data_IF_422711072874
#
_entry.id   IF_422711072874
#
_cell.length_a   1.000
_cell.length_b   1.000
_cell.length_c   1.000
_cell.angle_alpha   90.00
_cell.angle_beta   90.00
_cell.angle_gamma   90.00
#
_symmetry.space_group_name_H-M   'P 1'
#
loop_
_entity.id
_entity.type
_entity.pdbx_description
1 polymer ?
#
# COMPACT_ATOMS: atom_id res chain seq x y z
N UNK A 1 -21.07 -23.75 23.41
CA UNK A 1 -19.75 -24.08 23.45
C UNK A 1 -19.01 -23.14 22.39
N UNK A 2 -18.18 -22.09 23.01
CA UNK A 2 -17.64 -21.15 22.21
C UNK A 2 -16.02 -21.50 21.99
N UNK A 3 -15.81 -22.17 20.71
CA UNK A 3 -14.47 -23.18 20.34
C UNK A 3 -13.69 -21.34 19.71
N UNK A 4 -12.95 -21.00 20.61
CA UNK A 4 -11.69 -19.73 20.46
C UNK A 4 -10.59 -20.35 19.65
N UNK A 5 -10.98 -19.96 18.04
CA UNK A 5 -9.62 -20.90 17.40
C UNK A 5 -8.93 -19.74 17.41
N UNK A 6 -7.61 -19.85 18.01
CA UNK A 6 -6.11 -19.59 18.32
C UNK A 6 -5.72 -19.01 17.00
N UNK A 7 -5.01 -17.72 17.12
CA UNK A 7 -4.53 -17.01 16.37
C UNK A 7 -3.17 -17.88 15.80
N UNK A 8 -3.21 -18.29 13.84
CA UNK A 8 -2.15 -19.20 13.69
C UNK A 8 -1.29 -17.87 12.81
N UNK A 9 -0.13 -17.40 14.03
CA UNK A 9 1.19 -16.78 13.25
C UNK A 9 1.56 -17.61 11.91
N UNK A 10 1.48 -17.41 11.33
CA UNK A 10 2.01 -17.80 9.53
C UNK A 10 3.49 -17.65 9.79
N UNK A 11 4.16 -18.86 9.65
CA UNK A 11 5.76 -18.60 9.22
C UNK A 11 5.88 -17.87 8.73
N UNK A 12 6.94 -16.82 8.60
CA UNK A 12 7.92 -16.71 6.99
C UNK A 12 9.28 -17.53 6.15
N UNK A 13 9.03 -17.89 5.57
CA UNK A 13 10.06 -18.40 4.75
C UNK A 13 11.51 -17.85 5.35
N UNK A 14 12.39 -17.93 6.44
CA UNK A 14 13.58 -17.20 6.56
C UNK A 14 14.32 -17.23 5.31
N UNK A 15 14.86 -16.21 4.74
CA UNK A 15 16.27 -16.11 4.08
C UNK A 15 17.36 -16.22 4.93
N UNK A 16 17.95 -17.16 4.60
CA UNK A 16 19.10 -17.52 5.62
C UNK A 16 20.54 -16.41 4.86
N UNK A 17 20.75 -15.43 5.21
CA UNK A 17 21.87 -14.57 5.01
C UNK A 17 22.97 -14.80 6.11
N UNK A 18 24.10 -15.66 5.69
CA UNK A 18 24.98 -16.35 6.69
C UNK A 18 26.06 -14.80 6.73
N UNK A 19 25.68 -14.05 7.85
CA UNK A 19 26.78 -13.34 8.49
C UNK A 19 27.80 -13.67 9.06
N UNK A 20 29.16 -13.74 8.41
CA UNK A 20 30.14 -13.81 9.59
C UNK A 20 30.45 -13.36 10.88
N UNK A 21 30.73 -14.60 11.87
CA UNK A 21 30.82 -13.78 12.98
C UNK A 21 31.98 -13.60 13.35
N UNK A 22 31.99 -12.61 13.89
CA UNK A 22 33.68 -11.61 14.59
C UNK A 22 33.42 -12.04 16.03
N UNK A 23 34.38 -12.92 16.81
CA UNK A 23 34.22 -12.89 18.37
C UNK A 23 35.56 -11.72 18.89
N UNK A 24 34.59 -10.75 19.49
CA UNK A 24 35.32 -10.24 20.71
C UNK A 24 34.69 -10.49 22.11
N UNK A 25 36.02 -11.28 22.62
CA UNK A 25 35.83 -11.42 24.18
C UNK A 25 35.93 -10.32 25.00
N UNK A 26 35.41 -10.08 25.98
CA UNK A 26 34.81 -8.82 27.06
C UNK A 26 34.17 -9.71 28.27
N UNK A 27 34.60 -9.46 29.23
CA UNK A 27 34.92 -10.15 30.73
C UNK A 27 33.83 -9.67 31.75
N UNK A 28 32.75 -10.88 32.19
CA UNK A 28 31.71 -10.28 32.79
C UNK A 28 32.21 -9.44 33.92
N UNK A 29 30.75 -8.62 34.37
CA UNK A 29 30.58 -8.27 36.02
C UNK A 29 28.75 -8.73 35.72
N UNK A 30 28.60 -8.87 37.38
CA UNK A 30 27.14 -9.44 37.83
C UNK A 30 26.09 -7.81 37.96
N UNK A 31 25.02 -8.50 37.50
CA UNK A 31 24.10 -8.17 37.86
C UNK A 31 22.96 -7.33 37.53
N UNK A 32 22.36 -6.74 35.96
CA UNK A 32 21.13 -6.29 36.00
C UNK A 32 19.76 -7.13 35.43
N UNK A 33 18.60 -6.71 36.12
CA UNK A 33 17.40 -7.45 36.46
C UNK A 33 16.84 -6.83 34.83
N UNK A 34 16.30 -8.05 33.95
CA UNK A 34 16.22 -7.41 32.65
C UNK A 34 14.08 -7.09 33.08
N UNK A 35 13.95 -5.83 32.93
CA UNK A 35 12.61 -5.57 32.92
C UNK A 35 12.28 -6.01 31.40
N UNK A 36 10.92 -6.54 31.52
CA UNK A 36 10.56 -6.64 30.19
C UNK A 36 9.77 -5.07 29.71
N UNK A 37 10.48 -4.55 28.81
CA UNK A 37 9.98 -3.45 28.28
C UNK A 37 8.69 -4.23 27.63
N UNK A 38 7.23 -3.95 27.72
CA UNK A 38 6.09 -3.65 26.90
C UNK A 38 6.73 -2.21 25.85
N UNK A 39 6.79 -3.15 24.46
CA UNK A 39 6.75 -1.52 23.30
C UNK A 39 5.28 -1.18 23.52
N UNK A 40 5.68 0.11 23.77
CA UNK A 40 4.67 1.21 24.10
C UNK A 40 4.87 1.46 22.94
N UNK A 41 3.29 1.32 21.60
CA UNK A 41 3.48 1.84 20.18
C UNK A 41 4.21 3.25 20.13
N UNK A 42 5.11 3.42 19.28
CA UNK A 42 5.71 4.58 18.84
C UNK A 42 4.95 5.33 18.39
N UNK A 43 4.16 6.70 18.78
CA UNK A 43 3.34 7.28 18.26
C UNK A 43 4.68 8.10 17.09
N UNK A 44 4.42 8.38 15.57
CA UNK A 44 4.73 9.39 14.79
C UNK A 44 5.08 10.74 15.73
N UNK A 45 6.24 11.10 14.95
CA UNK A 45 6.73 12.48 15.93
C UNK A 45 5.85 13.66 15.04
N UNK A 46 5.17 13.25 13.83
CA UNK A 46 3.71 13.96 13.31
C UNK A 46 2.47 13.31 13.84
N UNK A 47 2.38 12.56 14.97
CA UNK A 47 1.16 11.99 15.05
C UNK A 47 0.34 11.44 14.19
N UNK A 48 0.58 10.67 13.50
CA UNK A 48 -0.32 9.77 12.44
C UNK A 48 0.04 8.12 13.37
N UNK A 49 -1.15 7.59 13.35
CA UNK A 49 -2.25 6.37 14.06
C UNK A 49 -1.36 5.22 13.30
N UNK A 50 -1.61 5.14 11.84
CA UNK A 50 -1.13 4.03 11.01
C UNK A 50 0.27 3.63 11.22
N UNK A 51 0.34 2.11 11.00
CA UNK A 51 1.48 1.54 11.49
C UNK A 51 2.87 1.91 10.51
N UNK A 52 3.85 2.16 11.03
CA UNK A 52 5.24 2.53 10.38
C UNK A 52 5.90 1.82 9.60
N UNK A 53 5.75 0.54 9.86
CA UNK A 53 6.34 -0.28 9.13
C UNK A 53 5.78 -1.72 8.62
N UNK A 54 5.53 -2.27 7.75
CA UNK A 54 4.92 -3.84 7.16
C UNK A 54 4.77 -4.40 7.93
N UNK A 55 5.47 -5.06 8.96
CA UNK A 55 5.98 -5.51 9.74
C UNK A 55 5.25 -5.41 11.54
N UNK A 56 4.64 -4.39 11.48
CA UNK A 56 3.55 -3.99 12.29
C UNK A 56 2.39 -4.09 11.99
N UNK A 57 2.18 -4.33 11.05
CA UNK A 57 0.55 -4.49 10.37
C UNK A 57 -0.43 -5.66 11.25
N UNK A 58 -1.31 -4.72 11.69
CA UNK A 58 -2.58 -5.75 12.44
C UNK A 58 -3.79 -6.48 11.26
N UNK A 59 -4.22 -7.27 11.41
CA UNK A 59 -5.00 -8.12 10.19
C UNK A 59 -6.67 -8.35 10.90
N UNK A 60 -7.72 -7.69 10.24
CA UNK A 60 -7.65 -7.15 9.08
C UNK A 60 -7.06 -5.63 8.96
N UNK A 61 -6.32 -5.34 8.17
CA UNK A 61 -5.89 -3.89 7.45
C UNK A 61 -6.83 -3.18 6.92
N UNK A 62 -7.29 -2.25 7.50
CA UNK A 62 -7.87 -1.09 6.64
C UNK A 62 -6.85 -0.07 5.57
N UNK A 63 -7.20 -0.03 4.10
CA UNK A 63 -6.71 0.20 3.08
C UNK A 63 -7.70 1.47 2.43
N UNK A 64 -6.74 3.19 2.56
CA UNK A 64 -7.96 3.89 2.01
C UNK A 64 -8.06 4.12 0.94
N UNK A 65 -8.79 3.45 -0.29
CA UNK A 65 -8.30 3.77 -1.38
C UNK A 65 -8.52 5.22 -1.98
N UNK A 66 -7.34 5.64 -3.02
CA UNK A 66 -6.88 6.98 -3.11
C UNK A 66 -7.43 8.05 -2.30
N UNK A 67 -6.62 7.39 -0.75
CA UNK A 67 -7.27 8.86 0.33
C UNK A 67 -8.39 8.34 0.97
N UNK A 68 -9.33 7.70 0.64
CA UNK A 68 -10.72 7.73 0.99
C UNK A 68 -11.54 8.62 0.12
N UNK A 69 -11.72 8.56 -1.44
CA UNK A 69 -12.53 8.92 -2.38
C UNK A 69 -13.56 8.94 -2.56
N UNK A 70 -14.38 8.96 -1.46
CA UNK A 70 -15.87 9.25 -1.30
C UNK A 70 -15.74 10.30 -0.66
N UNK A 71 -14.78 10.77 0.54
CA UNK A 71 -14.74 11.56 1.55
C UNK A 71 -13.90 12.69 1.45
N UNK A 72 -12.76 12.28 0.54
CA UNK A 72 -11.73 13.22 0.77
C UNK A 72 -11.44 13.55 -1.25
N UNK A 73 -10.65 14.55 -1.75
CA UNK A 73 -10.74 14.77 -2.99
C UNK A 73 -9.60 13.59 -3.14
N UNK A 74 -10.31 12.90 -4.24
CA UNK A 74 -9.07 11.94 -5.08
C UNK A 74 -8.02 12.12 -5.41
N UNK A 75 -6.84 10.98 -4.56
CA UNK A 75 -5.35 11.70 -4.81
C UNK A 75 -4.69 12.89 -4.16
N UNK A 76 -5.63 13.31 -3.24
CA UNK A 76 -5.09 14.19 -2.32
C UNK A 76 -4.23 14.26 -1.35
N UNK A 77 -3.19 14.58 -0.96
CA UNK A 77 -2.27 15.50 0.56
C UNK A 77 -3.66 14.92 1.58
N UNK A 78 -4.70 15.95 1.58
CA UNK A 78 -5.76 15.77 2.63
C UNK A 78 -6.22 14.47 2.72
N UNK A 79 -6.44 14.08 1.84
CA UNK A 79 -7.04 12.40 1.90
C UNK A 79 -6.06 11.81 2.74
N UNK A 80 -4.48 11.55 1.90
CA UNK A 80 -3.47 10.60 2.52
C UNK A 80 -3.18 10.60 4.26
N UNK A 81 -3.27 12.37 4.67
CA UNK A 81 -3.06 12.33 5.52
C UNK A 81 -4.06 12.53 6.83
N UNK A 82 -5.24 12.19 6.39
CA UNK A 82 -6.47 12.09 7.16
C UNK A 82 -6.40 10.51 6.96
N UNK A 83 -5.97 9.88 6.06
CA UNK A 83 -6.25 8.27 6.21
C UNK A 83 -4.91 8.18 7.50
N UNK A 84 -3.78 8.23 7.33
CA UNK A 84 -2.47 8.30 8.33
C UNK A 84 -3.03 8.36 9.32
N UNK A 85 -3.32 9.44 9.75
CA UNK A 85 -4.16 10.17 11.18
C UNK A 85 -5.17 9.04 11.96
N UNK A 86 -5.75 8.20 11.05
CA UNK A 86 -6.95 7.87 11.65
C UNK A 86 -6.61 6.06 11.47
N UNK A 87 -5.52 5.61 11.38
CA UNK A 87 -4.66 4.69 11.23
C UNK A 87 -5.31 3.65 9.97
N UNK A 88 -5.45 4.28 9.24
CA UNK A 88 -5.71 3.71 7.99
C UNK A 88 -4.56 3.68 6.91
N UNK A 89 -4.01 2.57 5.90
CA UNK A 89 -2.91 2.63 4.80
C UNK A 89 -3.62 3.60 4.03
N UNK A 90 -2.80 5.26 3.86
CA UNK A 90 -3.33 5.64 2.75
C UNK A 90 -2.50 4.76 1.13
N UNK A 91 -4.01 4.87 0.32
CA UNK A 91 -3.04 4.48 -1.04
C UNK A 91 -3.29 4.77 -2.26
N UNK A 92 -2.66 5.00 -3.09
CA UNK A 92 -2.27 5.90 -4.05
C UNK A 92 -1.62 5.29 -5.17
N UNK A 93 -2.46 6.15 -6.98
CA UNK A 93 -2.27 5.73 -7.93
C UNK A 93 -1.25 6.28 -9.11
N UNK A 94 0.32 5.72 -9.01
CA UNK A 94 0.63 6.42 -9.87
C UNK A 94 0.85 6.71 -11.33
N UNK A 95 1.05 7.93 -11.97
CA UNK A 95 1.02 7.98 -13.32
C UNK A 95 2.44 8.69 -13.18
N UNK A 96 2.53 9.32 -15.00
CA UNK A 96 3.75 10.07 -15.60
C UNK A 96 3.87 11.38 -16.23
N UNK A 97 3.73 12.54 -15.81
CA UNK A 97 3.30 13.46 -17.11
C UNK A 97 4.23 13.41 -17.98
N UNK A 98 4.50 14.33 -18.95
CA UNK A 98 5.06 14.50 -20.38
C UNK A 98 6.39 14.55 -20.30
N UNK A 99 7.06 14.99 -19.40
CA UNK A 99 8.55 15.07 -18.77
C UNK A 99 8.56 13.76 -17.96
N UNK A 100 8.21 12.87 -17.65
CA UNK A 100 8.13 11.87 -16.76
C UNK A 100 8.28 11.64 -15.21
N UNK A 101 7.71 13.08 -14.93
CA UNK A 101 7.51 13.25 -13.58
C UNK A 101 6.43 12.23 -13.09
N UNK A 102 6.33 11.51 -11.74
CA UNK A 102 5.46 10.87 -11.30
C UNK A 102 4.15 11.76 -10.39
N UNK A 103 3.36 11.49 -10.90
CA UNK A 103 1.98 11.88 -10.15
C UNK A 103 0.97 11.20 -9.64
N UNK A 104 0.20 11.52 -8.94
CA UNK A 104 -0.64 11.19 -7.86
C UNK A 104 -2.37 11.42 -8.80
N UNK A 105 -3.03 10.23 -9.20
CA UNK A 105 -3.78 10.30 -10.60
C UNK A 105 -4.29 9.00 -10.96
N UNK A 106 -5.62 8.38 -10.31
CA UNK A 106 -5.96 7.11 -11.03
C UNK A 106 -6.08 6.91 -12.68
N UNK A 107 -7.30 7.62 -13.11
CA UNK A 107 -7.34 7.72 -14.56
C UNK A 107 -6.26 8.32 -15.85
N UNK A 108 -6.41 7.49 -16.96
CA UNK A 108 -5.13 8.02 -17.48
C UNK A 108 -5.34 9.47 -18.38
N UNK A 109 -6.65 10.07 -17.75
CA UNK A 109 -7.02 11.07 -18.14
C UNK A 109 -7.29 12.06 -16.95
N UNK A 110 -7.03 13.61 -17.01
CA UNK A 110 -7.35 14.59 -15.58
C UNK A 110 -8.71 14.94 -16.05
N UNK A 111 -9.96 14.19 -17.00
CA UNK A 111 -11.13 15.25 -17.68
C UNK A 111 -11.66 14.54 -16.08
N UNK A 112 -11.97 13.38 -15.30
CA UNK A 112 -13.26 13.05 -14.45
C UNK A 112 -12.67 14.03 -13.23
N UNK A 113 -11.42 13.95 -12.48
CA UNK A 113 -10.85 14.38 -11.22
C UNK A 113 -10.48 15.53 -11.28
N UNK A 114 -9.67 16.09 -12.49
CA UNK A 114 -8.94 17.65 -12.62
C UNK A 114 -9.85 18.88 -12.92
N UNK A 115 -9.99 20.02 -12.34
CA UNK A 115 -10.24 21.05 -13.06
C UNK A 115 -8.81 21.93 -13.61
N UNK A 116 -9.13 22.58 -14.44
CA UNK A 116 -8.24 23.27 -15.11
C UNK A 116 -6.87 22.73 -16.21
N UNK A 117 -7.55 20.94 -16.17
CA UNK A 117 -6.99 20.01 -17.07
C UNK A 117 -7.47 19.16 -17.74
N UNK A 118 -7.59 18.86 -18.60
CA UNK A 118 -8.26 17.81 -19.21
C UNK A 118 -7.25 17.42 -20.66
N UNK A 119 -7.85 15.92 -21.19
CA UNK A 119 -6.73 15.04 -21.30
C UNK A 119 -5.85 14.08 -21.49
N UNK A 120 -5.15 13.17 -21.54
CA UNK A 120 -4.03 12.50 -21.40
C UNK A 120 -2.83 12.97 -20.15
N UNK A 121 -3.23 11.98 -18.96
CA UNK A 121 -2.18 12.75 -17.87
C UNK A 121 -0.74 12.97 -18.75
N UNK A 122 -0.59 11.78 -19.60
CA UNK A 122 1.06 11.73 -20.42
C UNK A 122 1.23 13.14 -21.01
N UNK A 123 0.67 13.45 -21.47
CA UNK A 123 0.29 14.79 -22.30
C UNK A 123 1.00 16.29 -21.77
N UNK A 124 0.39 16.16 -19.84
CA UNK A 124 0.52 17.31 -19.27
C UNK A 124 1.34 17.67 -18.90
N UNK A 125 2.42 18.96 -19.24
CA UNK A 125 3.21 19.31 -18.94
C UNK A 125 3.33 19.75 -17.21
N UNK A 126 4.62 19.88 -16.29
CA UNK A 126 4.06 20.32 -14.91
C UNK A 126 4.27 21.24 -14.58
N UNK A 127 3.83 22.33 -15.26
CA UNK A 127 2.99 23.82 -15.02
C UNK A 127 1.91 23.92 -15.04
N UNK A 128 0.81 22.97 -16.07
CA UNK A 128 -0.70 22.85 -16.26
C UNK A 128 -0.96 21.26 -14.99
N UNK A 129 -0.22 20.54 -14.48
CA UNK A 129 -0.05 19.76 -13.09
C UNK A 129 -0.34 20.52 -12.11
N UNK A 130 0.68 21.43 -12.33
CA UNK A 130 0.46 22.47 -10.84
C UNK A 130 -0.36 23.43 -10.83
N UNK A 131 -1.20 24.11 -11.87
CA UNK A 131 -1.98 24.72 -11.70
C UNK A 131 -3.53 24.30 -11.75
N UNK A 132 -3.11 23.33 -12.13
CA UNK A 132 -4.45 22.13 -11.88
C UNK A 132 -4.95 22.07 -10.53
N UNK A 133 -6.75 21.68 -10.25
CA UNK A 133 -7.23 21.41 -8.81
C UNK A 133 -8.13 19.94 -8.71
N UNK A 134 -7.54 19.07 -7.88
CA UNK A 134 -8.56 17.71 -7.46
C UNK A 134 -10.05 18.26 -7.17
N UNK A 135 -11.14 17.62 -7.47
CA UNK A 135 -12.06 18.06 -7.70
C UNK A 135 -12.96 17.70 -6.08
N UNK A 136 -13.86 17.87 -5.76
CA UNK A 136 -14.16 17.28 -3.61
C UNK A 136 -15.28 16.42 -4.83
N UNK A 137 -15.21 15.37 -4.31
CA UNK A 137 -16.11 14.26 -4.18
C UNK A 137 -17.91 14.96 -3.98
N UNK A 138 -17.76 15.50 -2.95
CA UNK A 138 -19.39 16.13 -2.52
C UNK A 138 -19.31 17.74 -2.28
N UNK A 139 -18.50 18.16 -3.13
CA UNK A 139 -18.71 19.35 -3.53
C UNK A 139 -17.99 20.51 -2.79
N UNK A 140 -17.09 20.12 -2.06
CA UNK A 140 -16.42 20.80 -1.04
C UNK A 140 -15.29 21.73 -1.79
N UNK A 141 -14.30 22.12 -1.36
CA UNK A 141 -13.29 23.22 -1.82
C UNK A 141 -12.44 21.78 -2.74
N UNK A 142 -11.76 22.53 -3.93
CA UNK A 142 -11.13 21.49 -4.82
C UNK A 142 -9.86 21.29 -3.81
N UNK A 143 -8.46 20.05 -3.81
CA UNK A 143 -7.34 20.11 -3.04
C UNK A 143 -6.22 20.31 -4.20
N UNK A 144 -5.29 20.96 -3.87
CA UNK A 144 -4.10 20.86 -4.63
C UNK A 144 -3.84 19.18 -5.86
N UNK A 145 -3.13 19.19 -6.50
CA UNK A 145 -2.31 17.95 -7.18
C UNK A 145 -1.54 17.40 -6.63
N UNK A 146 -0.94 16.12 -6.03
CA UNK A 146 0.21 16.01 -5.79
C UNK A 146 1.28 15.09 -6.82
N UNK A 147 2.33 15.49 -6.32
CA UNK A 147 3.47 14.20 -6.69
C UNK A 147 3.94 13.49 -5.97
N UNK A 148 4.38 12.28 -6.76
CA UNK A 148 5.17 11.41 -5.57
C UNK A 148 5.87 11.70 -4.60
N UNK A 149 6.92 12.64 -5.55
CA UNK A 149 7.85 13.34 -4.33
C UNK A 149 7.34 13.99 -3.10
N UNK A 150 6.32 14.96 -3.36
CA UNK A 150 5.34 15.64 -2.67
C UNK A 150 4.45 14.32 -1.43
N UNK A 151 4.03 13.65 -1.79
CA UNK A 151 3.67 12.62 -1.04
C UNK A 151 4.84 11.76 -0.18
N UNK A 152 5.64 11.71 -0.77
CA UNK A 152 6.84 10.76 -0.07
C UNK A 152 7.80 11.89 0.74
N UNK A 153 7.77 13.12 0.82
CA UNK A 153 8.29 14.21 1.46
C UNK A 153 7.71 14.13 3.04
N UNK A 154 6.31 13.98 2.72
CA UNK A 154 5.26 14.41 3.95
C UNK A 154 5.15 12.79 4.34
N UNK A 155 4.67 12.00 3.78
CA UNK A 155 4.68 10.13 4.74
C UNK A 155 5.67 9.05 4.58
N UNK A 156 6.32 9.42 3.95
CA UNK A 156 7.81 8.38 4.30
C UNK A 156 8.33 8.03 4.52
N UNK A 157 8.49 6.66 5.41
CA UNK A 157 8.98 6.31 6.36
C UNK A 157 8.09 6.16 7.79
N UNK A 158 7.09 7.16 7.75
CA UNK A 158 6.34 7.90 9.14
C UNK A 158 5.27 6.88 8.81
N UNK A 159 4.32 6.06 7.95
CA UNK A 159 3.53 5.45 7.66
C UNK A 159 3.73 4.34 6.88
N UNK A 160 3.26 2.90 6.90
CA UNK A 160 2.98 1.97 5.55
C UNK A 160 1.72 2.91 4.64
N UNK A 161 2.34 3.23 3.29
CA UNK A 161 1.52 3.82 2.21
C UNK A 161 1.77 2.46 1.49
N UNK A 162 0.68 2.30 0.45
CA UNK A 162 -0.22 1.14 -0.53
C UNK A 162 -0.03 2.09 -1.84
N UNK A 163 1.38 1.80 -2.36
CA UNK A 163 1.39 2.94 -3.89
C UNK A 163 1.09 1.76 -5.22
N UNK A 164 0.19 1.91 -6.20
CA UNK A 164 -0.03 1.73 -7.14
C UNK A 164 0.91 2.15 -8.29
N UNK A 165 1.93 1.15 -8.71
CA UNK A 165 2.36 1.41 -10.11
C UNK A 165 1.30 1.03 -11.46
N UNK A 166 0.67 1.91 -11.84
CA UNK A 166 -0.95 1.85 -13.59
C UNK A 166 0.22 0.89 -13.86
N UNK A 167 -1.33 -0.01 -14.59
CA UNK A 167 -0.37 -0.53 -16.30
C UNK A 167 -0.23 0.63 -17.25
N UNK A 168 0.92 -0.10 -17.70
CA UNK A 168 1.13 0.78 -19.10
C UNK A 168 2.65 1.33 -18.64
N UNK A 169 2.88 1.66 -17.38
CA UNK A 169 4.29 2.08 -17.09
C UNK A 169 5.32 1.73 -17.51
N UNK A 170 6.05 2.04 -18.44
CA UNK A 170 6.88 1.44 -19.05
C UNK A 170 8.23 0.41 -17.66
N UNK A 171 9.13 -0.57 -18.39
CA UNK A 171 10.46 -0.87 -17.05
C UNK A 171 10.81 0.24 -16.81
N UNK A 172 11.27 1.23 -17.67
CA UNK A 172 11.94 2.03 -17.04
C UNK A 172 11.41 3.14 -16.45
N UNK A 173 10.22 3.23 -16.07
CA UNK A 173 8.82 3.78 -15.33
C UNK A 173 8.97 3.04 -13.89
N UNK A 174 8.59 1.64 -14.07
CA UNK A 174 9.04 1.30 -12.95
C UNK A 174 10.24 1.07 -12.22
N UNK A 175 11.34 0.78 -12.89
CA UNK A 175 12.75 1.16 -11.76
C UNK A 175 13.02 2.71 -11.59
N UNK A 176 12.59 3.73 -12.23
CA UNK A 176 12.27 5.22 -11.72
C UNK A 176 11.74 5.33 -10.48
N UNK A 177 10.42 4.82 -10.33
CA UNK A 177 9.35 4.90 -9.19
C UNK A 177 10.48 3.95 -7.93
N UNK A 178 10.96 3.00 -8.15
CA UNK A 178 11.75 2.04 -7.23
C UNK A 178 13.00 2.38 -6.91
N UNK A 179 13.46 3.41 -7.66
CA UNK A 179 14.87 4.09 -7.36
C UNK A 179 14.50 5.05 -6.68
N UNK A 180 12.82 5.91 -6.57
CA UNK A 180 12.97 6.88 -5.74
C UNK A 180 12.37 6.50 -4.42
N UNK A 181 12.03 5.06 -4.35
CA UNK A 181 11.55 4.25 -2.98
C UNK A 181 13.39 3.83 -2.48
N UNK A 182 14.20 3.30 -2.95
CA UNK A 182 15.60 3.02 -2.63
C UNK A 182 15.74 3.87 -1.73
N UNK A 183 15.94 5.15 -2.51
CA UNK A 183 17.30 6.62 -2.21
C UNK A 183 16.16 7.08 -0.99
N UNK A 184 15.30 6.90 -0.53
CA UNK A 184 14.45 7.12 0.63
C UNK A 184 14.47 6.51 1.45
N UNK A 185 14.84 4.94 1.56
CA UNK A 185 14.73 3.87 2.24
C UNK A 185 13.87 3.39 2.79
N UNK A 186 12.42 3.23 1.95
CA UNK A 186 11.60 3.22 1.90
C UNK A 186 11.11 1.63 2.26
N UNK A 187 11.56 0.77 2.08
CA UNK A 187 11.57 -0.97 1.79
C UNK A 187 10.48 -1.13 2.99
N UNK A 188 10.84 -1.23 3.92
CA UNK A 188 9.93 -1.46 5.48
C UNK A 188 8.23 -0.89 5.15
N UNK A 189 8.30 0.13 4.83
CA UNK A 189 7.29 0.99 4.75
C UNK A 189 5.90 1.08 3.53
N UNK A 190 6.32 0.06 2.94
CA UNK A 190 5.61 0.39 1.52
C UNK A 190 4.82 -1.07 1.15
N UNK A 191 3.95 -1.23 0.66
CA UNK A 191 3.21 -2.20 -0.21
C UNK A 191 3.08 -1.86 -1.18
N UNK A 192 3.70 -2.17 -2.20
CA UNK A 192 3.40 -2.00 -3.63
C UNK A 192 2.85 -2.18 -4.80
N UNK A 193 1.91 -1.84 -5.18
CA UNK A 193 1.19 -2.78 -5.98
C UNK A 193 0.87 -2.64 -7.68
N UNK A 194 0.56 -3.11 -8.18
CA UNK A 194 0.05 -3.60 -9.87
C UNK A 194 -0.37 -4.74 -9.69
N UNK A 195 -2.04 -4.01 -11.35
CA UNK A 195 -2.17 -5.01 -12.12
C UNK A 195 -1.14 -5.52 -13.10
N UNK A 196 0.06 -5.17 -13.35
CA UNK A 196 1.23 -5.87 -14.17
C UNK A 196 1.84 -6.74 -13.37
N UNK A 197 1.58 -8.09 -14.26
CA UNK A 197 2.28 -9.33 -13.15
C UNK A 197 3.95 -8.85 -13.29
N UNK A 198 4.34 -8.73 -14.33
CA UNK A 198 5.60 -8.33 -14.43
C UNK A 198 6.57 -7.25 -13.21
N UNK A 199 5.37 -5.98 -13.78
CA UNK A 199 5.90 -5.10 -12.40
C UNK A 199 5.88 -5.72 -11.28
N UNK A 200 4.27 -6.40 -10.80
CA UNK A 200 4.94 -7.08 -9.25
C UNK A 200 5.80 -7.82 -8.80
N UNK A 201 6.40 -8.60 -9.84
CA UNK A 201 7.53 -9.39 -9.67
C UNK A 201 8.48 -8.42 -9.74
N UNK A 202 8.90 -7.61 -10.58
CA UNK A 202 10.33 -6.58 -10.00
C UNK A 202 10.09 -5.50 -8.75
N UNK A 203 8.46 -5.33 -8.37
CA UNK A 203 8.65 -4.97 -7.13
C UNK A 203 9.26 -5.58 -5.83
N UNK A 204 9.04 -6.99 -6.01
CA UNK A 204 9.16 -8.14 -4.74
C UNK A 204 10.76 -8.66 -5.61
N UNK A 205 11.62 -8.65 -6.30
CA UNK A 205 12.56 -8.71 -6.49
C UNK A 205 13.43 -7.42 -5.91
N UNK A 206 12.85 -6.54 -6.02
CA UNK A 206 13.85 -5.31 -5.03
C UNK A 206 13.87 -5.08 -4.00
N UNK A 207 12.89 -6.09 -3.43
CA UNK A 207 12.53 -6.38 -1.75
C UNK A 207 11.94 -5.34 -1.23
N UNK A 208 11.03 -5.06 -2.04
CA UNK A 208 9.69 -4.18 -1.74
C UNK A 208 8.42 -5.38 -1.09
N UNK A 209 7.49 -5.46 0.11
CA UNK A 209 6.61 -6.05 -0.07
C UNK A 209 5.63 -5.91 -1.55
N UNK A 210 5.32 -7.13 -1.91
CA UNK A 210 4.41 -6.92 -3.64
C UNK A 210 2.97 -7.02 -3.38
N UNK A 211 2.09 -6.56 -3.72
CA UNK A 211 0.84 -7.06 -3.76
C UNK A 211 0.67 -6.94 -5.12
N UNK A 212 -0.42 -8.20 -6.11
CA UNK A 212 -0.24 -8.11 -7.37
C UNK A 212 -2.18 -8.67 -7.41
N UNK A 213 -1.86 -7.16 -7.87
CA UNK A 213 -3.75 -6.66 -8.12
C UNK A 213 -4.61 -7.82 -9.49
N UNK A 214 -5.51 -8.12 -9.30
CA UNK A 214 -6.61 -9.02 -10.18
C UNK A 214 -7.90 -9.12 -10.35
N UNK A 215 -8.49 -9.22 -11.36
CA UNK A 215 -9.86 -8.76 -11.51
C UNK A 215 -10.69 -9.55 -11.03
N UNK A 216 -11.92 -9.99 -11.33
CA UNK A 216 -12.87 -10.40 -10.48
C UNK A 216 -13.02 -12.00 -10.99
N UNK A 217 -12.00 -12.41 -11.14
CA UNK A 217 -11.43 -14.18 -11.90
C UNK A 217 -9.91 -14.35 -10.86
N UNK A 218 -9.67 -15.28 -10.70
CA UNK A 218 -8.52 -15.62 -9.90
C UNK A 218 -7.63 -15.21 -11.45
N UNK A 219 -6.13 -14.87 -10.82
CA UNK A 219 -5.12 -14.55 -11.89
C UNK A 219 -4.99 -15.85 -13.11
N UNK A 220 -4.18 -15.33 -13.95
CA UNK A 220 -3.84 -15.91 -15.16
C UNK A 220 -2.75 -16.68 -14.56
N UNK A 221 -1.95 -16.28 -14.20
CA UNK A 221 -0.59 -17.08 -13.54
C UNK A 221 -0.96 -17.92 -12.37
N UNK A 222 -0.43 -19.05 -12.35
CA UNK A 222 -0.27 -20.29 -11.11
C UNK A 222 -0.01 -19.63 -10.09
N UNK A 223 -0.45 -19.95 -8.79
CA UNK A 223 0.01 -19.53 -7.67
C UNK A 223 0.78 -19.95 -7.23
N UNK A 224 1.77 -20.76 -8.21
CA UNK A 224 3.53 -21.31 -7.88
C UNK A 224 4.13 -20.39 -8.41
N UNK A 225 3.57 -20.05 -10.13
CA UNK A 225 4.25 -18.86 -10.79
C UNK A 225 4.50 -17.75 -9.53
N UNK A 226 2.93 -17.00 -8.85
CA UNK A 226 3.27 -16.10 -8.29
C UNK A 226 3.93 -16.11 -7.02
N UNK A 227 4.35 -17.08 -5.98
CA UNK A 227 4.72 -17.38 -5.12
C UNK A 227 6.49 -17.42 -5.46
N UNK A 228 6.43 -17.86 -6.61
CA UNK A 228 8.12 -17.97 -7.12
C UNK A 228 8.69 -16.87 -7.53
N UNK A 229 7.58 -15.76 -7.91
CA UNK A 229 8.01 -14.60 -7.82
C UNK A 229 8.65 -14.02 -6.71
N UNK A 230 8.11 -14.44 -5.15
CA UNK A 230 8.28 -13.32 -4.67
C UNK A 230 7.31 -12.63 -4.03
N UNK A 231 5.94 -12.73 -4.79
CA UNK A 231 4.62 -12.30 -4.28
C UNK A 231 4.01 -12.26 -2.84
N UNK A 232 3.75 -11.54 -1.88
CA UNK A 232 3.20 -12.45 -1.32
C UNK A 232 2.04 -12.16 -0.27
N UNK A 233 1.36 -11.04 -1.24
CA UNK A 233 -0.11 -10.55 -0.97
C UNK A 233 -1.04 -10.36 -2.70
N UNK A 234 -2.26 -10.42 -3.03
CA UNK A 234 -2.78 -10.62 -4.00
C UNK A 234 -4.13 -9.97 -3.83
N UNK A 235 -4.27 -8.35 -4.40
CA UNK A 235 -5.83 -8.20 -4.19
C UNK A 235 -6.57 -8.07 -5.43
N UNK A 236 -7.68 -9.23 -5.03
CA UNK A 236 -8.58 -9.44 -6.15
C UNK A 236 -9.48 -8.30 -6.03
N UNK A 237 -10.60 -8.28 -7.03
CA UNK A 237 -11.96 -8.08 -7.25
C UNK A 237 -12.68 -8.09 -5.65
N UNK A 238 -13.62 -7.01 -5.23
CA UNK A 238 -14.55 -7.62 -4.53
C UNK A 238 -15.71 -8.85 -4.99
N UNK A 239 -15.71 -8.72 -6.10
CA UNK A 239 -16.39 -9.55 -6.95
C UNK A 239 -16.34 -11.38 -7.62
N UNK A 240 -14.77 -11.25 -7.02
CA UNK A 240 -14.07 -12.71 -7.11
C UNK A 240 -15.08 -13.25 -5.72
N UNK A 241 -15.51 -14.80 -6.22
CA UNK A 241 -16.25 -15.75 -5.52
C UNK A 241 -15.51 -15.98 -3.93
N UNK A 242 -16.15 -15.85 -2.88
CA UNK A 242 -15.50 -16.65 -1.74
C UNK A 242 -14.68 -17.64 -1.91
N UNK A 243 -15.51 -18.40 -2.47
CA UNK A 243 -14.73 -19.68 -2.63
C UNK A 243 -13.12 -19.53 -3.54
N UNK A 244 -13.50 -18.55 -4.29
CA UNK A 244 -11.61 -18.61 -4.96
C UNK A 244 -10.72 -17.63 -4.15
N UNK A 245 -11.49 -16.59 -3.57
CA UNK A 245 -10.57 -15.31 -2.19
C UNK A 245 -10.35 -16.56 -1.29
N UNK A 246 -10.49 -17.69 -1.01
CA UNK A 246 -10.02 -18.85 0.08
C UNK A 246 -9.16 -19.61 -0.60
N UNK A 247 -9.15 -20.14 -1.57
CA UNK A 247 -7.88 -20.46 -2.49
C UNK A 247 -6.73 -19.67 -2.81
N UNK A 248 -6.64 -18.54 -2.80
CA UNK A 248 -5.87 -17.42 -2.32
C UNK A 248 -5.14 -17.73 -0.89
N UNK A 249 -5.98 -17.49 0.22
CA UNK A 249 -5.54 -17.50 1.46
C UNK A 249 -5.03 -19.05 1.82
N UNK A 250 -5.49 -20.30 1.23
CA UNK A 250 -4.84 -21.37 1.13
C UNK A 250 -3.77 -21.88 0.68
N UNK A 251 -3.30 -20.69 -0.92
CA UNK A 251 -1.51 -20.97 -0.86
C UNK A 251 -0.65 -20.43 -0.35
N UNK A 252 -1.18 -19.10 0.31
CA UNK A 252 -0.35 -18.79 1.43
C UNK A 252 -0.31 -17.29 1.22
N UNK A 253 -1.35 -16.75 0.45
CA UNK A 253 -1.15 -15.54 0.08
C UNK A 253 -1.76 -14.23 0.96
N UNK A 254 -1.62 -13.34 1.45
CA UNK A 254 -2.22 -12.29 2.44
C UNK A 254 -3.43 -11.97 1.05
N UNK A 255 -4.51 -11.79 1.57
CA UNK A 255 -5.67 -11.34 0.56
C UNK A 255 -6.45 -10.08 0.62
N UNK A 256 -6.19 -9.41 -0.16
CA UNK A 256 -6.71 -8.01 0.13
C UNK A 256 -7.99 -7.61 -0.78
N UNK A 257 -9.34 -7.77 -1.27
CA UNK A 257 -9.76 -7.42 -2.45
C UNK A 257 -9.75 -6.15 -2.22
N UNK A 258 -10.35 -5.67 -3.53
CA UNK A 258 -10.88 -4.49 -3.41
C UNK A 258 -11.99 -3.97 -4.69
N UNK A 259 -12.64 -2.91 -4.60
CA UNK A 259 -13.04 -1.91 -3.81
C UNK A 259 -14.26 -1.87 -2.83
N UNK A 260 -14.36 -1.89 -1.83
CA UNK A 260 -15.57 -1.97 -0.62
C UNK A 260 -15.75 -0.74 -0.42
N UNK A 261 -17.25 -0.41 -0.92
CA UNK A 261 -17.92 1.26 -0.49
C UNK A 261 -17.82 1.73 0.88
N UNK A 262 -17.48 1.03 1.83
CA UNK A 262 -17.48 1.69 3.29
C UNK A 262 -16.63 0.45 4.20
N UNK A 263 -15.89 0.76 5.08
CA UNK A 263 -15.17 0.15 6.70
C UNK A 263 -16.41 -1.08 6.92
N UNK A 264 -17.46 -0.65 7.27
CA UNK A 264 -18.49 -1.65 7.20
C UNK A 264 -18.75 -2.68 6.38
N UNK A 265 -18.31 -2.79 5.44
CA UNK A 265 -18.84 -3.66 4.56
C UNK A 265 -17.31 -4.70 4.81
N UNK A 266 -16.18 -3.59 5.08
CA UNK A 266 -14.85 -4.76 5.26
C UNK A 266 -15.23 -5.43 6.60
N UNK A 267 -15.74 -4.91 7.76
CA UNK A 267 -15.97 -6.15 8.95
C UNK A 267 -16.70 -7.10 8.40
N UNK A 268 -17.65 -7.17 7.49
CA UNK A 268 -18.57 -8.23 6.75
C UNK A 268 -17.63 -9.39 6.06
N UNK A 269 -16.29 -9.08 6.23
CA UNK A 269 -15.48 -10.22 5.06
C UNK A 269 -15.02 -10.76 6.13
N UNK A 270 -14.59 -12.25 5.66
CA UNK A 270 -14.41 -13.58 6.24
C UNK A 270 -13.47 -13.11 7.06
N UNK A 271 -13.23 -13.55 8.60
CA UNK A 271 -12.04 -13.38 9.53
C UNK A 271 -10.86 -13.79 8.80
N UNK A 272 -10.36 -14.51 8.11
CA UNK A 272 -8.84 -14.97 7.32
C UNK A 272 -8.75 -14.01 6.26
N UNK A 273 -9.34 -12.83 5.88
CA UNK A 273 -9.08 -11.78 5.02
C UNK A 273 -8.28 -11.51 6.01
N UNK A 274 -7.11 -10.53 5.13
CA UNK A 274 -5.88 -9.74 5.82
C UNK A 274 -5.77 -8.09 5.69
N UNK A 275 -6.64 -7.74 4.85
CA UNK A 275 -6.88 -6.61 4.35
C UNK A 275 -8.17 -6.13 3.27
N UNK A 276 -8.40 -4.77 3.09
CA UNK A 276 -9.76 -4.69 2.15
C UNK A 276 -9.13 -2.95 2.02
N UNK A 277 -9.56 -2.91 0.63
CA UNK A 277 -9.54 -1.72 0.04
C UNK A 277 -11.04 -0.48 0.34
N UNK A 278 -11.27 0.60 0.83
CA UNK A 278 -12.48 1.03 0.60
C UNK A 278 -12.56 2.48 0.46
N UNK A 279 -13.45 3.09 -0.07
CA UNK A 279 -13.60 4.28 -0.52
C UNK A 279 -13.86 5.45 0.60
N UNK A 280 -14.33 4.61 1.46
CA UNK A 280 -14.85 5.51 2.67
C UNK A 280 -14.61 4.64 4.47
N UNK A 281 -13.10 4.58 4.44
CA UNK A 281 -12.49 4.28 5.76
C UNK A 281 -12.86 4.89 6.99
N UNK A 282 -13.91 5.83 7.02
CA UNK A 282 -14.52 6.20 8.28
C UNK A 282 -15.87 5.63 8.25
N UNK A 283 -16.37 5.36 7.21
CA UNK A 283 -18.25 5.06 8.20
C UNK A 283 -18.38 3.54 7.99
N UNK A 284 -18.37 2.98 9.56
CA UNK A 284 -18.36 2.06 10.53
C UNK A 284 -20.00 1.01 10.78
#
# INVERSE_FOLDING_TARGET
MITTEQNKVRPRPSTILAAAVLTLTATLGPGVVAASAHSLGSSSENGYAAPHQVSELEFPTTISHRGGSDVYPEESMEGFTASATDGFLPEMDIQFLEDGTPVLIHDDTADRTLNGASGPIRNLSREEWDAATIKHPQGGEPAQTVTLDEALDELGGEVVMVPEIKPGATSAEVDQVLDVFDERGLADSLIVQSFDFEAAKTIAERGYTSLYLSGATLPQESFDEIAAAGIEWVGPSKNLPTGDLRKLDKAGFHVAPYTLGTAKDGHRLPGWIDGYFTDDAWTN
#
